data_IF_790716429468
#
_entry.id   IF_790716429468
#
_cell.length_a   1.000
_cell.length_b   1.000
_cell.length_c   1.000
_cell.angle_alpha   90.00
_cell.angle_beta   90.00
_cell.angle_gamma   90.00
#
_symmetry.space_group_name_H-M   'P 1'
#
loop_
_entity.id
_entity.type
_entity.pdbx_description
1 polymer ?
#
# COMPACT_ATOMS: atom_id res chain seq x y z
N UNK A 1 -18.47 -21.80 -31.37
CA UNK A 1 -17.38 -20.69 -32.14
C UNK A 1 -17.63 -19.52 -31.23
N UNK A 2 -19.14 -18.79 -30.70
CA UNK A 2 -19.76 -17.45 -30.32
C UNK A 2 -18.86 -17.55 -28.69
N UNK A 3 -18.82 -18.54 -27.89
CA UNK A 3 -18.79 -18.39 -26.80
C UNK A 3 -17.32 -18.44 -26.56
N UNK A 4 -16.33 -18.92 -27.40
CA UNK A 4 -14.92 -19.25 -27.25
C UNK A 4 -14.41 -17.38 -27.89
N UNK A 5 -15.03 -17.04 -28.41
CA UNK A 5 -14.94 -15.58 -29.20
C UNK A 5 -14.99 -14.67 -27.99
N UNK A 6 -16.04 -14.74 -26.73
CA UNK A 6 -16.11 -13.89 -25.95
C UNK A 6 -15.53 -14.13 -24.72
N UNK A 7 -14.48 -14.92 -24.86
CA UNK A 7 -13.65 -15.88 -24.02
C UNK A 7 -12.49 -15.03 -24.08
N UNK A 8 -12.33 -15.12 -25.29
CA UNK A 8 -11.03 -13.96 -25.89
C UNK A 8 -11.09 -12.67 -25.81
N UNK A 9 -12.29 -11.76 -25.78
CA UNK A 9 -12.71 -10.34 -25.88
C UNK A 9 -12.77 -10.36 -24.09
N UNK A 10 -13.37 -11.04 -23.23
CA UNK A 10 -13.47 -10.65 -21.81
C UNK A 10 -11.89 -11.14 -21.31
N UNK A 11 -10.43 -11.83 -22.15
CA UNK A 11 -8.88 -11.66 -21.46
C UNK A 11 -8.74 -10.58 -22.11
N UNK A 12 -8.66 -9.77 -23.21
CA UNK A 12 -8.08 -8.43 -23.91
C UNK A 12 -9.08 -7.23 -22.96
N UNK A 13 -10.12 -7.43 -22.87
CA UNK A 13 -10.71 -6.22 -21.59
C UNK A 13 -10.16 -6.41 -20.24
N UNK A 14 -9.40 -7.46 -19.88
CA UNK A 14 -8.75 -7.71 -18.60
C UNK A 14 -7.27 -6.75 -18.81
N UNK A 15 -6.58 -7.58 -19.77
CA UNK A 15 -5.12 -6.66 -20.14
C UNK A 15 -5.24 -5.41 -20.37
N UNK A 16 -6.09 -4.95 -20.77
CA UNK A 16 -6.12 -3.38 -20.98
C UNK A 16 -6.55 -2.77 -19.62
N UNK A 17 -6.94 -2.95 -18.98
CA UNK A 17 -7.42 -2.40 -17.54
C UNK A 17 -5.83 -2.32 -16.39
N UNK A 18 -4.67 -2.38 -17.01
CA UNK A 18 -3.07 -2.13 -16.35
C UNK A 18 -2.07 -1.90 -16.90
N UNK A 19 -2.93 -0.50 -17.43
CA UNK A 19 -2.07 0.66 -17.57
C UNK A 19 -1.48 0.81 -16.28
N UNK A 20 -0.31 0.96 -15.99
CA UNK A 20 0.60 1.15 -14.93
C UNK A 20 0.71 2.65 -14.87
N UNK A 21 -0.06 3.55 -13.86
CA UNK A 21 0.18 4.98 -14.08
C UNK A 21 1.62 4.85 -12.81
N UNK A 22 2.35 5.85 -13.65
CA UNK A 22 3.78 6.21 -13.03
C UNK A 22 3.22 7.40 -12.09
N UNK A 23 2.67 6.82 -10.86
CA UNK A 23 2.24 8.06 -9.86
C UNK A 23 3.58 8.54 -9.93
N UNK A 24 3.79 9.98 -10.44
CA UNK A 24 4.62 11.33 -9.95
C UNK A 24 3.95 11.30 -8.22
N UNK A 25 5.51 11.52 -7.56
CA UNK A 25 4.89 11.16 -6.23
C UNK A 25 4.97 12.37 -5.61
N UNK A 26 3.75 12.85 -5.25
CA UNK A 26 3.07 13.86 -5.10
C UNK A 26 4.11 14.95 -4.24
N UNK A 27 4.43 16.17 -4.25
CA UNK A 27 5.07 17.27 -3.96
C UNK A 27 4.93 17.19 -2.00
N UNK A 28 5.42 16.36 -1.13
CA UNK A 28 4.38 16.51 0.26
C UNK A 28 4.91 17.91 0.64
N UNK A 29 4.24 18.65 1.33
CA UNK A 29 4.04 20.27 2.08
C UNK A 29 4.02 19.43 3.63
N UNK A 30 5.02 20.33 4.20
CA UNK A 30 5.27 19.77 5.78
C UNK A 30 4.31 19.87 6.43
N UNK A 31 3.13 20.91 5.91
CA UNK A 31 2.02 21.16 6.79
C UNK A 31 0.69 20.27 6.92
N UNK A 32 0.93 19.43 5.56
CA UNK A 32 -0.24 17.80 5.22
C UNK A 32 0.57 16.92 5.82
N UNK A 33 1.51 16.52 6.58
CA UNK A 33 1.98 15.31 7.03
C UNK A 33 1.55 15.50 8.25
N UNK A 34 0.59 14.74 9.15
CA UNK A 34 0.46 14.49 10.23
C UNK A 34 0.87 13.13 11.03
N UNK A 35 1.73 13.28 11.89
CA UNK A 35 2.36 12.40 12.91
C UNK A 35 1.21 12.31 14.70
N UNK A 36 0.61 11.50 14.71
CA UNK A 36 0.31 11.07 16.35
C UNK A 36 1.04 10.74 17.08
N UNK A 37 0.56 11.67 18.38
CA UNK A 37 1.48 12.08 19.47
C UNK A 37 0.59 11.61 20.72
N UNK A 38 1.57 11.41 21.62
CA UNK A 38 0.69 10.88 23.23
C UNK A 38 -0.08 9.39 22.58
N UNK A 39 -0.37 8.43 23.69
CA UNK A 39 -1.46 7.85 23.54
C UNK A 39 -2.91 8.36 23.47
N UNK A 40 -3.21 9.51 23.18
CA UNK A 40 -4.28 10.21 22.29
C UNK A 40 -5.04 10.36 21.10
N UNK A 41 -4.03 9.89 20.36
CA UNK A 41 -4.42 10.04 19.27
C UNK A 41 -4.16 11.36 18.43
N UNK A 42 -3.46 12.28 19.76
CA UNK A 42 -3.79 13.90 18.76
C UNK A 42 -2.65 13.75 17.55
N UNK A 43 -3.08 14.75 16.50
CA UNK A 43 -2.40 14.86 15.27
C UNK A 43 -1.55 16.00 14.99
N UNK A 44 0.20 16.35 15.50
CA UNK A 44 0.99 17.37 14.99
C UNK A 44 1.15 17.11 13.83
N UNK A 45 1.34 18.36 12.92
CA UNK A 45 1.97 18.61 11.44
C UNK A 45 3.61 17.90 11.46
N UNK A 46 4.10 18.04 10.67
CA UNK A 46 5.38 17.64 10.69
C UNK A 46 5.96 19.63 10.77
N UNK A 47 5.40 20.32 10.20
CA UNK A 47 6.05 21.37 10.13
C UNK A 47 5.68 22.45 11.48
N UNK A 48 4.71 21.97 12.37
CA UNK A 48 4.48 21.89 13.95
C UNK A 48 5.18 21.50 14.14
N UNK A 49 5.39 20.53 14.53
CA UNK A 49 6.83 19.39 15.05
C UNK A 49 8.08 19.89 15.49
N UNK A 50 8.74 20.92 13.91
CA UNK A 50 9.79 21.96 13.95
C UNK A 50 9.65 23.13 14.45
N UNK A 51 8.50 23.46 14.93
CA UNK A 51 8.22 24.70 15.67
C UNK A 51 8.11 24.59 17.30
N UNK A 52 7.22 23.40 17.40
CA UNK A 52 7.01 23.42 18.86
C UNK A 52 7.47 23.72 20.15
N UNK A 53 7.40 23.91 21.03
CA UNK A 53 8.19 23.99 22.24
C UNK A 53 8.36 22.48 23.26
N UNK A 54 9.21 22.54 23.62
CA UNK A 54 9.10 21.05 24.60
C UNK A 54 8.13 21.09 25.83
N UNK A 55 7.71 22.38 26.20
CA UNK A 55 6.88 22.55 27.32
C UNK A 55 5.36 21.96 26.22
N UNK A 56 4.91 22.86 25.73
CA UNK A 56 3.85 22.57 24.71
C UNK A 56 3.39 20.93 24.24
N UNK A 57 5.01 20.54 24.22
CA UNK A 57 4.89 19.15 23.19
C UNK A 57 4.84 18.01 25.07
N UNK A 58 5.13 18.30 25.72
CA UNK A 58 4.82 17.67 27.01
C UNK A 58 3.29 18.27 27.55
N UNK A 59 2.97 18.97 27.72
CA UNK A 59 1.64 19.18 27.76
C UNK A 59 0.39 18.18 26.48
N UNK A 60 0.89 18.05 25.11
CA UNK A 60 0.37 17.86 24.14
C UNK A 60 0.44 15.74 24.39
N UNK A 61 1.62 15.05 24.67
CA UNK A 61 2.02 14.27 25.33
C UNK A 61 1.99 13.45 26.47
N UNK A 62 1.15 14.39 27.33
CA UNK A 62 1.05 14.06 28.89
C UNK A 62 2.25 13.57 29.47
N UNK A 63 3.73 13.01 29.08
CA UNK A 63 4.81 13.14 29.45
C UNK A 63 5.51 13.98 29.59
N UNK A 64 6.53 13.85 30.99
CA UNK A 64 7.75 15.14 31.09
C UNK A 64 8.95 14.01 30.95
N UNK A 65 9.55 15.15 29.90
CA UNK A 65 10.70 14.88 29.30
C UNK A 65 12.03 14.85 30.14
N UNK A 66 13.08 13.39 30.14
CA UNK A 66 13.74 13.83 31.05
C UNK A 66 15.22 14.23 30.18
N UNK A 67 16.26 14.63 31.16
CA UNK A 67 16.68 16.07 30.21
C UNK A 67 18.05 15.30 29.21
N UNK A 68 17.65 14.25 28.89
CA UNK A 68 18.49 12.81 27.57
C UNK A 68 17.53 13.19 26.51
N UNK A 69 15.73 13.20 26.75
CA UNK A 69 14.94 13.29 25.69
C UNK A 69 14.68 14.65 25.66
N UNK A 70 15.40 15.59 26.51
CA UNK A 70 15.01 16.65 26.04
C UNK A 70 15.91 17.44 25.01
N UNK A 71 16.84 16.56 25.15
CA UNK A 71 18.48 16.97 24.21
C UNK A 71 17.70 16.34 23.02
N UNK A 72 17.55 15.03 22.87
CA UNK A 72 17.20 14.22 21.60
C UNK A 72 15.99 14.77 20.85
N UNK A 73 15.13 15.61 21.25
CA UNK A 73 14.26 15.89 21.18
C UNK A 73 14.65 17.72 20.09
N UNK A 74 15.36 18.64 20.86
CA UNK A 74 16.22 19.12 20.19
C UNK A 74 16.91 19.14 18.47
N UNK A 75 17.46 18.03 18.94
CA UNK A 75 18.71 16.97 17.62
C UNK A 75 17.10 16.73 16.67
N UNK A 76 16.45 16.41 17.03
CA UNK A 76 15.44 15.75 16.09
C UNK A 76 14.45 16.59 15.32
N UNK A 77 14.00 18.14 16.36
CA UNK A 77 13.78 19.01 15.73
C UNK A 77 14.38 20.24 15.06
N UNK A 78 16.35 19.89 14.79
CA UNK A 78 16.80 20.53 14.39
C UNK A 78 16.66 19.80 12.96
N UNK A 79 17.04 18.26 13.00
CA UNK A 79 16.90 17.63 11.45
C UNK A 79 15.69 17.64 10.90
N UNK A 80 14.36 17.83 11.83
CA UNK A 80 13.32 18.33 10.96
C UNK A 80 13.46 19.21 10.50
N UNK A 81 13.66 20.68 10.60
CA UNK A 81 13.96 22.14 10.25
C UNK A 81 15.11 21.59 9.08
N UNK A 82 15.99 21.28 9.19
CA UNK A 82 16.73 20.87 7.78
C UNK A 82 16.36 20.66 6.18
N UNK A 83 15.05 18.88 6.98
CA UNK A 83 14.30 18.50 6.14
C UNK A 83 13.17 19.39 5.54
N UNK A 84 12.62 20.06 6.24
CA UNK A 84 12.33 21.06 5.10
C UNK A 84 12.61 22.04 4.79
N UNK A 85 12.13 22.17 3.16
CA UNK A 85 12.58 23.63 2.25
C UNK A 85 11.91 24.61 2.50
N UNK A 86 12.51 25.85 2.01
CA UNK A 86 12.02 27.49 2.38
C UNK A 86 10.85 27.92 2.05
N UNK A 87 10.29 26.69 1.00
CA UNK A 87 9.03 26.60 0.36
C UNK A 87 7.79 25.61 1.21
N UNK A 88 8.40 24.96 2.15
CA UNK A 88 7.64 24.48 3.38
C UNK A 88 7.60 22.42 2.47
N UNK A 89 8.05 22.30 1.22
CA UNK A 89 8.24 20.65 0.54
C UNK A 89 9.32 19.87 1.70
N UNK A 90 8.98 18.52 1.72
CA UNK A 90 9.87 17.80 2.45
C UNK A 90 11.28 17.28 1.51
N UNK A 91 12.12 17.89 1.51
CA UNK A 91 13.66 17.72 1.20
C UNK A 91 14.60 16.19 0.93
N UNK A 92 13.78 15.63 1.84
CA UNK A 92 14.18 13.88 1.88
C UNK A 92 13.62 12.79 1.47
N UNK A 93 13.96 12.80 0.43
CA UNK A 93 12.92 11.74 -0.43
C UNK A 93 13.08 10.15 0.85
N UNK A 94 13.37 10.07 1.70
CA UNK A 94 13.05 9.04 2.67
C UNK A 94 11.72 9.34 3.43
N UNK A 95 11.77 10.67 3.63
CA UNK A 95 10.67 11.12 4.34
C UNK A 95 9.49 11.14 3.97
N UNK A 96 9.61 11.86 2.57
CA UNK A 96 8.64 12.12 1.52
C UNK A 96 7.93 10.31 1.07
N UNK A 97 9.22 9.32 0.50
CA UNK A 97 8.32 7.92 0.31
C UNK A 97 7.84 7.54 1.65
N UNK A 98 8.16 7.52 3.06
CA UNK A 98 7.69 7.02 4.29
C UNK A 98 6.21 7.71 4.44
N UNK A 99 5.81 8.76 3.85
CA UNK A 99 4.37 9.29 4.62
C UNK A 99 3.73 9.36 3.03
N UNK A 100 4.51 9.19 1.71
CA UNK A 100 3.68 8.69 0.61
C UNK A 100 3.33 6.83 0.62
N UNK A 101 4.58 6.65 1.37
CA UNK A 101 4.05 5.20 1.47
C UNK A 101 2.65 4.34 2.64
N UNK A 102 2.97 5.52 3.14
CA UNK A 102 1.57 5.15 4.71
C UNK A 102 0.92 6.51 4.62
N UNK A 103 0.96 7.23 4.06
CA UNK A 103 -0.40 8.21 3.35
C UNK A 103 -0.57 8.44 2.35
N UNK A 104 -0.28 7.86 1.33
CA UNK A 104 -0.75 7.84 -0.06
C UNK A 104 -0.14 6.76 -1.03
N UNK A 105 -0.87 5.88 -1.19
CA UNK A 105 -1.22 4.80 -1.86
C UNK A 105 -0.04 3.85 -1.60
N UNK A 106 0.55 3.19 -0.75
CA UNK A 106 1.33 2.46 -0.56
C UNK A 106 1.32 1.16 -0.09
N UNK A 107 -0.05 1.01 0.73
CA UNK A 107 -0.42 -0.14 1.36
C UNK A 107 -2.04 -0.89 0.54
N UNK A 108 -2.63 -0.32 -0.53
CA UNK A 108 -3.62 -0.25 -0.99
C UNK A 108 -3.92 -0.58 -2.22
N UNK A 109 -2.64 0.06 -3.27
CA UNK A 109 -2.31 -0.46 -4.64
C UNK A 109 -2.80 -2.36 -5.04
N UNK A 110 -2.54 -2.65 -6.19
CA UNK A 110 -2.51 -3.79 -7.02
C UNK A 110 -1.25 -4.41 -6.77
N UNK A 111 -0.99 -5.54 -5.77
CA UNK A 111 0.08 -6.46 -5.69
C UNK A 111 0.25 -7.43 -6.60
N UNK A 112 1.04 -7.19 -8.23
CA UNK A 112 0.73 -7.90 -9.36
C UNK A 112 1.67 -9.30 -8.61
N UNK A 113 2.73 -9.35 -7.68
CA UNK A 113 3.56 -10.22 -7.75
C UNK A 113 2.62 -11.17 -6.41
N UNK A 114 1.48 -10.95 -5.73
CA UNK A 114 0.97 -11.60 -4.74
C UNK A 114 -0.31 -12.29 -5.97
N UNK A 115 -1.27 -11.25 -6.77
CA UNK A 115 -1.70 -11.49 -7.76
C UNK A 115 -1.56 -13.15 -8.51
N UNK A 116 -0.07 -12.94 -8.40
CA UNK A 116 0.62 -14.17 -9.80
C UNK A 116 0.90 -15.28 -9.27
N UNK A 117 1.32 -15.23 -7.74
CA UNK A 117 1.40 -16.09 -6.86
C UNK A 117 0.32 -17.13 -6.78
N UNK A 118 -0.77 -16.08 -6.46
CA UNK A 118 -2.69 -16.99 -6.21
C UNK A 118 -3.12 -17.55 -7.55
N UNK A 119 -2.67 -16.79 -8.28
CA UNK A 119 -3.35 -17.43 -10.01
C UNK A 119 -2.51 -18.51 -10.52
N UNK A 120 -1.32 -18.25 -10.66
CA UNK A 120 -0.53 -19.63 -11.20
C UNK A 120 -0.14 -20.83 -10.44
N UNK A 121 0.17 -20.42 -9.38
CA UNK A 121 0.72 -21.12 -8.07
C UNK A 121 -0.36 -21.82 -7.16
N UNK A 122 -2.03 -21.67 -7.66
CA UNK A 122 -2.85 -21.31 -6.33
C UNK A 122 -2.87 -21.98 -5.12
N UNK A 123 -3.38 -22.44 -4.40
CA UNK A 123 -3.47 -22.44 -2.85
C UNK A 123 -2.01 -22.37 -2.08
N UNK A 124 -1.16 -23.12 -3.01
CA UNK A 124 0.82 -23.09 -2.46
C UNK A 124 1.08 -21.66 -2.78
N UNK A 125 0.96 -20.99 -3.91
CA UNK A 125 1.19 -19.63 -4.16
C UNK A 125 0.77 -18.83 -2.88
N UNK A 126 -0.71 -18.93 -2.50
CA UNK A 126 -1.34 -18.16 -1.13
C UNK A 126 -0.21 -18.50 0.02
N UNK A 127 0.41 -19.88 0.70
CA UNK A 127 0.88 -20.44 1.72
C UNK A 127 2.16 -19.32 1.48
N UNK A 128 2.75 -19.26 0.41
CA UNK A 128 4.35 -18.94 0.21
C UNK A 128 4.08 -17.43 0.20
N UNK A 129 3.00 -16.38 0.11
CA UNK A 129 2.61 -14.99 0.43
C UNK A 129 2.80 -14.82 1.89
N UNK A 130 2.53 -15.86 2.62
CA UNK A 130 2.17 -15.77 3.47
C UNK A 130 3.39 -15.78 4.63
N UNK A 131 4.78 -16.82 4.19
CA UNK A 131 5.99 -17.19 4.45
C UNK A 131 6.90 -16.17 3.93
N UNK A 132 6.29 -15.18 3.38
CA UNK A 132 7.09 -13.65 3.27
C UNK A 132 7.15 -12.38 4.11
N UNK A 133 7.84 -12.25 4.35
CA UNK A 133 7.68 -11.46 6.51
C UNK A 133 8.44 -10.24 5.46
N UNK A 134 7.53 -8.98 5.01
CA UNK A 134 8.36 -7.79 4.58
C UNK A 134 7.43 -7.09 4.75
N UNK A 135 7.80 -5.15 4.17
CA UNK A 135 6.46 -4.66 4.43
C UNK A 135 4.94 -4.22 3.58
N UNK A 136 5.46 -5.77 2.29
CA UNK A 136 4.32 -5.77 1.93
C UNK A 136 3.06 -7.05 2.11
N UNK A 137 3.37 -7.82 2.66
CA UNK A 137 3.02 -9.02 3.72
C UNK A 137 1.19 -8.93 3.19
N UNK A 138 0.45 -8.07 4.46
CA UNK A 138 -1.01 -7.81 4.35
C UNK A 138 -1.22 -7.41 2.75
N UNK A 139 -0.56 -7.03 1.83
CA UNK A 139 -1.33 -6.64 0.39
C UNK A 139 -0.86 -7.57 -0.34
N UNK A 140 0.32 -8.47 -0.65
CA UNK A 140 0.41 -9.81 -1.31
C UNK A 140 -0.32 -11.20 -1.07
N UNK A 141 -0.61 -11.03 0.60
CA UNK A 141 -1.44 -11.97 0.73
C UNK A 141 -2.93 -11.68 0.16
N UNK A 142 -3.68 -10.18 0.48
CA UNK A 142 -4.60 -10.05 0.20
C UNK A 142 -4.85 -10.54 -1.59
N UNK A 143 -3.81 -10.17 -2.17
CA UNK A 143 -3.53 -10.09 -3.57
C UNK A 143 -3.40 -11.68 -3.99
N UNK A 144 -2.99 -12.32 -3.22
CA UNK A 144 -2.64 -14.31 -3.92
C UNK A 144 -4.13 -14.59 -3.16
N UNK A 145 -5.04 -14.08 -2.32
CA UNK A 145 -6.42 -15.52 -2.66
C UNK A 145 -6.81 -14.02 -3.48
N UNK A 146 -7.26 -13.15 -3.71
CA UNK A 146 -7.99 -12.42 -5.59
C UNK A 146 -7.55 -13.40 -6.21
N UNK A 147 -6.05 -13.57 -6.65
CA UNK A 147 -5.61 -14.09 -7.94
C UNK A 147 -6.17 -15.65 -8.04
N UNK A 148 -5.78 -16.16 -6.51
CA UNK A 148 -6.32 -17.84 -6.89
C UNK A 148 -7.82 -17.65 -6.52
N UNK A 149 -8.78 -16.96 -6.12
CA UNK A 149 -10.34 -16.77 -6.36
C UNK A 149 -10.58 -16.65 -7.81
N UNK A 150 -9.86 -15.55 -8.88
CA UNK A 150 -10.17 -15.20 -10.20
C UNK A 150 -9.34 -16.93 -10.95
N UNK A 151 -8.60 -17.46 -10.25
CA UNK A 151 -8.11 -18.91 -10.96
C UNK A 151 -9.27 -19.83 -11.05
N UNK A 152 -9.47 -19.99 -9.30
CA UNK A 152 -10.95 -20.69 -9.40
C UNK A 152 -12.01 -20.38 -10.23
N UNK A 153 -12.41 -19.46 -10.46
CA UNK A 153 -13.59 -18.47 -11.14
C UNK A 153 -13.65 -19.52 -12.55
N UNK A 154 -12.22 -19.21 -13.25
CA UNK A 154 -11.68 -19.28 -14.61
C UNK A 154 -12.05 -20.65 -14.73
N UNK A 155 -11.34 -21.90 -13.96
CA UNK A 155 -11.41 -23.09 -13.54
C UNK A 155 -13.38 -23.63 -14.00
N UNK A 156 -13.44 -23.04 -13.42
CA UNK A 156 -15.70 -23.45 -13.09
C UNK A 156 -16.23 -23.27 -14.50
N UNK A 157 -15.55 -22.18 -14.83
CA UNK A 157 -15.91 -21.43 -15.99
C UNK A 157 -16.04 -22.53 -17.32
N UNK A 158 -14.75 -22.82 -17.42
CA UNK A 158 -13.44 -23.92 -18.13
C UNK A 158 -14.56 -24.84 -18.28
N UNK A 159 -14.40 -25.50 -16.88
CA UNK A 159 -15.12 -27.11 -16.64
C UNK A 159 -16.55 -26.87 -17.12
N UNK A 160 -17.80 -26.06 -17.21
CA UNK A 160 -19.00 -25.93 -17.43
C UNK A 160 -19.14 -25.59 -18.83
N UNK A 161 -18.17 -25.05 -19.82
CA UNK A 161 -18.36 -25.04 -20.83
C UNK A 161 -17.74 -26.14 -21.45
N UNK A 162 -17.11 -26.81 -21.04
CA UNK A 162 -16.35 -28.00 -21.60
C UNK A 162 -17.09 -29.38 -21.40
N UNK A 163 -18.06 -29.56 -20.45
CA UNK A 163 -19.09 -29.90 -19.97
C UNK A 163 -20.23 -29.96 -20.99
N UNK A 164 -20.76 -28.07 -21.27
CA UNK A 164 -21.74 -28.16 -21.90
C UNK A 164 -21.41 -28.27 -23.25
N UNK A 165 -20.54 -28.44 -23.62
CA UNK A 165 -19.87 -28.69 -25.47
C UNK A 165 -20.09 -29.71 -25.48
N UNK A 166 -19.66 -31.16 -24.49
CA UNK A 166 -19.50 -32.26 -24.68
C UNK A 166 -20.97 -32.78 -24.82
N UNK A 167 -21.74 -32.30 -24.00
CA UNK A 167 -23.66 -33.00 -23.78
C UNK A 167 -23.94 -32.23 -25.51
N UNK A 168 -23.72 -31.25 -25.89
CA UNK A 168 -24.00 -30.95 -27.08
C UNK A 168 -23.57 -31.61 -27.94
N UNK A 169 -23.15 -32.65 -27.95
CA UNK A 169 -22.47 -33.81 -28.83
C UNK A 169 -22.63 -35.22 -28.62
N UNK A 170 -23.44 -35.47 -27.84
CA UNK A 170 -24.29 -36.86 -27.85
C UNK A 170 -25.34 -36.75 -28.91
N UNK A 171 -25.71 -37.67 -29.87
CA UNK A 171 -26.45 -37.32 -30.97
C UNK A 171 -28.59 -38.04 -30.08
#
# INVERSE_FOLDING_TARGET
MRKVLFLGTAMLLFSASFAISNVEVPVLKADQVFIPIGKTGQKISYAQLATISMTDLQALTGRKMSFIERMNFRMAQSKIRKSIATDGTIKNKKIAKFFTKKGGAGDSGFHLGGFALGFFVGLIGVLIAYLLNDDYKQNRIKWAWIGFGVFVVLWIILVVAVFSAAASTVP
#
